data_IF_789035732018
#
_entry.id   IF_789035732018
#
_cell.length_a   1.000
_cell.length_b   1.000
_cell.length_c   1.000
_cell.angle_alpha   90.00
_cell.angle_beta   90.00
_cell.angle_gamma   90.00
#
_symmetry.space_group_name_H-M   'P 1'
#
loop_
_entity.id
_entity.type
_entity.pdbx_description
1 polymer ?
#
# COMPACT_ATOMS: atom_id res chain seq x y z
N UNK A 1 -14.33 10.84 -9.44
CA UNK A 1 -12.55 10.24 -8.72
C UNK A 1 -12.71 9.46 -9.82
N UNK A 2 -11.26 9.35 -9.89
CA UNK A 2 -11.24 8.50 -11.51
C UNK A 2 -11.33 7.24 -10.96
N UNK A 3 -10.69 6.37 -10.54
CA UNK A 3 -11.27 5.00 -9.90
C UNK A 3 -12.60 5.00 -9.86
N UNK A 4 -13.46 5.20 -9.42
CA UNK A 4 -14.90 5.41 -9.15
C UNK A 4 -15.75 5.35 -10.36
N UNK A 5 -14.81 6.47 -11.32
CA UNK A 5 -15.53 6.67 -12.53
C UNK A 5 -15.11 5.58 -14.12
N UNK A 6 -14.12 4.58 -13.40
CA UNK A 6 -13.21 3.47 -14.06
C UNK A 6 -14.55 2.19 -13.45
N UNK A 7 -14.32 2.22 -12.49
CA UNK A 7 -15.51 1.56 -11.82
C UNK A 7 -16.79 1.45 -12.60
N UNK A 8 -17.46 2.70 -12.51
CA UNK A 8 -18.70 2.97 -13.81
C UNK A 8 -18.76 2.44 -14.94
N UNK A 9 -17.59 2.53 -15.68
CA UNK A 9 -17.20 2.87 -16.96
C UNK A 9 -17.39 1.30 -17.20
N UNK A 10 -17.09 0.50 -16.24
CA UNK A 10 -16.84 -1.15 -16.38
C UNK A 10 -15.72 -1.74 -16.66
N UNK A 11 -14.63 -0.52 -16.74
CA UNK A 11 -12.87 -0.26 -16.53
C UNK A 11 -12.22 -1.30 -16.19
N UNK A 12 -13.02 -0.91 -14.61
CA UNK A 12 -12.61 -1.56 -13.49
C UNK A 12 -13.37 -2.63 -12.74
N UNK A 13 -12.80 -3.95 -13.21
CA UNK A 13 -13.80 -4.83 -12.61
C UNK A 13 -13.46 -5.53 -10.93
N UNK A 14 -14.32 -4.59 -10.16
CA UNK A 14 -14.48 -5.16 -8.71
C UNK A 14 -15.42 -6.71 -8.45
N UNK A 15 -14.72 -7.09 -7.51
CA UNK A 15 -16.15 -8.35 -6.87
C UNK A 15 -17.24 -7.96 -7.15
N UNK A 16 -18.52 -9.12 -7.39
CA UNK A 16 -19.85 -8.54 -8.10
C UNK A 16 -20.44 -8.16 -6.71
N UNK A 17 -20.02 -8.02 -5.15
CA UNK A 17 -19.78 -7.82 -4.07
C UNK A 17 -19.52 -6.14 -3.42
N UNK A 18 -19.39 -5.59 -4.53
CA UNK A 18 -18.86 -3.89 -3.45
C UNK A 18 -19.83 -3.53 -3.29
N UNK A 19 -20.85 -2.80 -2.26
CA UNK A 19 -21.50 -1.94 -2.64
C UNK A 19 -21.45 -0.55 -2.86
N UNK A 20 -22.05 -0.11 -3.75
CA UNK A 20 -22.05 1.53 -3.99
C UNK A 20 -21.38 2.45 -2.97
N UNK A 21 -21.69 2.55 -1.72
CA UNK A 21 -21.13 3.25 -0.10
C UNK A 21 -19.67 3.27 -0.64
N UNK A 22 -19.12 2.19 -1.19
CA UNK A 22 -17.74 1.91 -1.26
C UNK A 22 -16.88 3.23 -1.67
N UNK A 23 -15.75 3.40 -1.54
CA UNK A 23 -14.72 4.22 -1.63
C UNK A 23 -13.60 3.34 -2.66
N UNK A 24 -12.87 4.21 -3.12
CA UNK A 24 -12.12 3.26 -4.00
C UNK A 24 -10.90 4.25 -3.97
N UNK A 25 -10.03 4.06 -3.82
CA UNK A 25 -8.71 5.25 -3.79
C UNK A 25 -7.17 4.49 -3.60
N UNK A 26 -6.01 5.41 -3.79
CA UNK A 26 -4.87 4.45 -3.42
C UNK A 26 -5.09 4.34 -1.43
N UNK A 27 -3.82 3.50 -1.18
CA UNK A 27 -3.76 3.97 0.63
C UNK A 27 -3.66 4.70 1.18
N UNK A 28 -3.55 5.26 2.35
CA UNK A 28 -2.99 6.24 3.25
C UNK A 28 -1.71 5.83 2.99
N UNK A 29 -0.92 6.44 3.93
CA UNK A 29 0.63 5.75 4.54
C UNK A 29 1.10 4.75 5.60
N UNK A 30 -0.16 5.29 6.60
CA UNK A 30 -0.13 4.44 7.56
C UNK A 30 -1.53 3.24 7.35
N UNK A 31 -2.32 3.29 6.42
CA UNK A 31 -2.84 1.85 6.40
C UNK A 31 -2.42 1.00 5.35
N UNK A 32 -0.87 1.76 4.38
CA UNK A 32 -0.01 0.41 4.04
C UNK A 32 0.74 -0.15 4.74
N UNK A 33 1.11 0.70 5.62
CA UNK A 33 2.29 0.44 6.90
C UNK A 33 1.73 -0.78 7.78
N UNK A 34 0.79 -0.75 8.08
CA UNK A 34 -0.62 -1.32 8.81
C UNK A 34 -0.67 -2.72 8.17
N UNK A 35 -1.17 -2.61 7.27
CA UNK A 35 -1.33 -3.95 6.68
C UNK A 35 0.30 -4.53 6.50
N UNK A 36 1.37 -4.14 5.82
CA UNK A 36 2.58 -4.57 5.91
C UNK A 36 3.18 -4.91 7.46
N UNK A 37 2.70 -4.44 8.02
CA UNK A 37 3.21 -4.52 9.51
C UNK A 37 2.11 -5.44 10.27
N UNK A 38 1.16 -5.86 9.95
CA UNK A 38 0.40 -6.80 10.65
C UNK A 38 0.69 -7.68 11.55
N UNK A 39 0.59 -8.15 12.65
CA UNK A 39 -0.02 -7.50 13.51
C UNK A 39 0.60 -6.90 14.57
N UNK A 40 1.89 -6.82 14.38
CA UNK A 40 2.71 -7.00 15.41
C UNK A 40 4.23 -6.26 15.34
N UNK A 41 3.92 -5.13 14.17
CA UNK A 41 5.39 -3.91 14.01
C UNK A 41 6.00 -4.72 13.24
N UNK A 42 6.27 -5.80 12.56
CA UNK A 42 7.35 -6.82 11.97
C UNK A 42 8.16 -5.56 11.25
N UNK A 43 9.36 -5.94 10.48
CA UNK A 43 10.40 -5.38 10.22
C UNK A 43 9.89 -5.74 8.51
N UNK A 44 9.31 -6.68 7.86
CA UNK A 44 9.13 -7.43 6.55
C UNK A 44 7.60 -8.14 7.19
N UNK A 45 6.76 -8.03 5.71
CA UNK A 45 5.75 -8.65 6.12
C UNK A 45 5.40 -9.98 6.83
N UNK A 46 7.02 -11.01 6.31
CA UNK A 46 6.82 -11.89 7.05
C UNK A 46 7.37 -12.57 8.26
N UNK A 47 8.05 -11.39 8.68
CA UNK A 47 9.05 -11.08 10.01
C UNK A 47 9.72 -10.28 10.30
N UNK A 48 10.47 -10.93 11.45
CA UNK A 48 11.99 -9.58 11.39
C UNK A 48 12.91 -9.74 10.84
N UNK A 49 13.06 -11.14 9.90
CA UNK A 49 14.99 -11.55 9.51
C UNK A 49 14.44 -11.48 7.44
N UNK A 50 15.48 -10.82 7.62
CA UNK A 50 15.82 -10.53 5.76
C UNK A 50 15.79 -12.44 5.24
N UNK A 51 14.87 -12.40 4.23
CA UNK A 51 14.95 -13.53 3.52
C UNK A 51 14.51 -13.15 2.02
N UNK A 52 15.90 -13.20 0.93
CA UNK A 52 16.19 -12.25 0.23
C UNK A 52 15.31 -13.69 -1.08
N UNK A 53 14.19 -14.82 -0.81
CA UNK A 53 13.83 -15.75 -1.23
C UNK A 53 11.92 -15.41 -1.17
N UNK A 54 11.82 -14.06 -0.72
CA UNK A 54 9.87 -14.07 -0.19
C UNK A 54 10.08 -12.72 -0.64
N UNK A 55 11.02 -12.33 -1.96
CA UNK A 55 10.47 -10.69 -2.31
C UNK A 55 11.34 -10.96 -3.78
N UNK A 56 10.94 -9.91 -4.23
CA UNK A 56 11.78 -9.59 -5.43
C UNK A 56 12.29 -7.57 -5.31
N UNK A 57 13.60 -8.19 -4.97
CA UNK A 57 14.37 -6.84 -4.57
C UNK A 57 15.99 -7.01 -5.05
N UNK A 58 16.88 -6.29 -5.09
CA UNK A 58 17.72 -6.27 -5.89
C UNK A 58 18.70 -7.89 -5.86
N UNK A 59 18.42 -7.92 -4.33
CA UNK A 59 19.30 -9.41 -3.88
C UNK A 59 18.64 -10.50 -4.98
N UNK A 60 17.62 -10.58 -5.39
CA UNK A 60 17.09 -11.63 -6.15
C UNK A 60 17.43 -11.48 -7.90
N UNK A 61 17.87 -10.71 -8.25
CA UNK A 61 18.97 -10.73 -9.70
C UNK A 61 17.93 -10.65 -10.84
N UNK A 62 16.62 -10.75 -10.39
CA UNK A 62 15.46 -10.48 -11.62
C UNK A 62 15.72 -9.12 -12.29
N UNK A 63 15.57 -8.16 -11.90
CA UNK A 63 16.53 -6.87 -12.78
C UNK A 63 15.17 -6.38 -13.61
N UNK A 64 13.68 -7.25 -13.02
CA UNK A 64 12.34 -6.39 -13.20
C UNK A 64 11.62 -6.79 -12.91
N UNK A 65 10.41 -6.44 -12.81
CA UNK A 65 8.90 -6.72 -12.52
C UNK A 65 8.99 -8.41 -12.32
N UNK A 66 8.20 -9.00 -11.12
CA UNK A 66 7.66 -10.40 -10.74
C UNK A 66 6.44 -10.73 -11.54
N UNK A 67 6.14 -11.47 -11.65
CA UNK A 67 4.26 -12.13 -11.60
C UNK A 67 3.92 -11.59 -9.70
N UNK A 68 2.85 -11.25 -10.03
CA UNK A 68 2.35 -10.74 -8.52
C UNK A 68 2.12 -11.99 -7.61
N UNK A 69 2.55 -12.31 -6.46
CA UNK A 69 2.10 -13.15 -5.74
C UNK A 69 3.30 -14.74 -5.89
N UNK A 70 4.19 -14.06 -6.46
CA UNK A 70 5.07 -15.62 -7.02
C UNK A 70 5.84 -15.82 -5.66
N UNK A 71 6.23 -14.90 -5.27
CA UNK A 71 7.11 -14.82 -3.98
C UNK A 71 5.69 -15.12 -2.67
N UNK A 72 5.04 -16.43 -2.55
CA UNK A 72 3.52 -16.50 -1.48
C UNK A 72 4.42 -16.41 -0.10
N UNK A 73 5.81 -17.00 0.23
CA UNK A 73 6.46 -16.70 1.62
C UNK A 73 6.83 -16.16 2.14
N UNK A 74 6.14 -14.52 0.93
CA UNK A 74 6.55 -13.37 1.65
C UNK A 74 5.32 -12.45 2.11
N UNK A 75 4.08 -13.01 1.75
CA UNK A 75 2.88 -12.45 2.46
C UNK A 75 3.41 -12.24 3.88
N UNK A 76 2.00 -11.26 4.48
CA UNK A 76 1.89 -10.66 5.49
C UNK A 76 1.00 -11.42 6.10
N UNK A 77 0.65 -11.96 7.55
CA UNK A 77 -0.42 -12.51 7.98
C UNK A 77 -2.01 -12.39 7.34
N UNK A 78 -1.96 -11.37 6.96
CA UNK A 78 -3.39 -11.01 6.88
C UNK A 78 -3.19 -10.69 4.55
N UNK A 79 -2.56 -11.66 4.64
CA UNK A 79 -2.52 -12.36 3.20
C UNK A 79 -2.44 -11.26 2.09
N UNK A 80 -1.73 -10.09 2.51
CA UNK A 80 -0.87 -8.94 1.55
C UNK A 80 0.67 -9.53 1.14
N UNK A 81 -0.30 -9.81 -0.60
CA UNK A 81 1.26 -9.90 -0.94
C UNK A 81 2.12 -8.75 -1.79
N UNK A 82 3.43 -9.22 -2.02
CA UNK A 82 4.66 -8.12 -2.60
C UNK A 82 3.76 -6.98 -1.82
N UNK A 83 4.22 -6.77 -0.59
CA UNK A 83 3.83 -5.55 0.43
C UNK A 83 5.66 -5.53 0.46
N UNK A 84 6.71 -5.85 0.45
CA UNK A 84 7.96 -5.88 0.00
C UNK A 84 8.55 -6.14 -1.27
N UNK A 85 9.57 -4.82 -1.80
CA UNK A 85 9.92 -5.60 -3.23
C UNK A 85 8.87 -5.08 -3.98
N UNK A 86 9.06 -5.95 -5.67
CA UNK A 86 8.31 -5.68 -6.89
C UNK A 86 8.29 -3.90 -7.26
N UNK A 87 7.79 -3.47 -6.67
CA UNK A 87 7.57 -1.79 -6.84
C UNK A 87 6.90 -0.95 -6.36
N UNK A 88 7.57 0.23 -6.10
CA UNK A 88 6.91 1.15 -5.15
C UNK A 88 5.66 1.32 -5.43
N UNK A 89 5.20 1.43 -4.41
CA UNK A 89 3.74 1.63 -4.23
C UNK A 89 3.27 3.56 -3.65
N UNK A 90 2.58 4.07 -4.85
CA UNK A 90 2.03 5.20 -4.32
C UNK A 90 1.14 5.34 -3.52
N UNK A 91 0.78 5.70 -2.09
CA UNK A 91 0.05 6.36 -1.14
C UNK A 91 -0.46 7.64 -2.01
N UNK A 92 -1.79 7.79 -1.09
CA UNK A 92 -2.03 9.47 -1.06
C UNK A 92 -1.42 10.64 -0.19
N UNK A 93 -1.18 9.85 0.58
CA UNK A 93 -0.39 10.33 1.75
C UNK A 93 0.71 11.71 1.41
N UNK A 94 0.68 13.13 1.43
CA UNK A 94 1.53 13.83 0.94
C UNK A 94 3.03 13.67 1.93
N UNK A 95 4.19 13.91 1.24
CA UNK A 95 5.34 13.66 2.21
C UNK A 95 5.21 15.09 3.17
N UNK A 96 5.73 14.18 4.17
CA UNK A 96 6.19 15.00 5.39
C UNK A 96 7.65 14.25 5.73
N UNK A 97 8.55 15.55 6.09
CA UNK A 97 10.04 14.94 6.69
C UNK A 97 9.43 14.05 8.21
N UNK A 98 9.31 14.69 8.94
CA UNK A 98 8.45 14.17 10.27
C UNK A 98 7.24 12.72 9.44
N UNK A 99 7.09 11.58 10.63
CA UNK A 99 6.34 10.61 10.49
C UNK A 99 5.03 10.83 11.29
N UNK A 100 3.86 11.81 10.99
CA UNK A 100 3.02 12.38 11.61
C UNK A 100 1.79 11.24 12.13
N UNK A 101 0.74 11.19 13.01
CA UNK A 101 -0.43 10.76 13.02
C UNK A 101 -1.11 11.63 14.23
N UNK A 102 -2.45 12.12 13.39
CA UNK A 102 -3.03 11.85 11.88
C UNK A 102 -2.47 12.23 10.86
N UNK A 103 -2.31 12.08 9.34
CA UNK A 103 -1.66 12.42 8.37
C UNK A 103 -2.41 13.47 8.02
N UNK A 104 -1.68 14.78 7.42
CA UNK A 104 -2.57 16.06 7.16
C UNK A 104 -3.72 15.93 5.87
N UNK A 105 -4.83 16.05 6.44
CA UNK A 105 -6.01 16.08 5.54
C UNK A 105 -5.81 16.40 3.71
N UNK A 106 -4.83 16.87 3.37
CA UNK A 106 -5.18 17.39 2.37
C UNK A 106 -4.33 16.77 1.16
N UNK A 107 -5.27 15.61 0.74
CA UNK A 107 -4.41 14.53 -0.09
C UNK A 107 -4.82 14.62 -1.03
N UNK A 108 -5.00 16.01 -1.47
CA UNK A 108 -5.39 15.95 -3.33
C UNK A 108 -4.32 15.63 -4.27
N UNK A 109 -5.44 14.76 -5.24
CA UNK A 109 -4.70 14.16 -6.02
C UNK A 109 -4.45 15.00 -7.17
N UNK A 110 -4.78 16.09 -7.19
CA UNK A 110 -4.29 17.22 -8.56
C UNK A 110 -3.59 17.71 -7.60
N UNK A 111 -3.07 18.06 -6.52
CA UNK A 111 -1.85 18.93 -6.21
C UNK A 111 -0.67 18.49 -6.30
N UNK A 112 0.39 19.52 -6.46
CA UNK A 112 1.77 19.24 -6.89
C UNK A 112 2.36 19.11 -5.75
N UNK A 113 1.79 18.98 -4.54
CA UNK A 113 2.97 18.36 -3.47
C UNK A 113 3.47 16.94 -3.60
N UNK A 114 4.76 16.58 -3.02
CA UNK A 114 5.20 15.12 -3.03
C UNK A 114 4.53 13.96 -2.12
N UNK A 115 4.40 12.83 -2.57
CA UNK A 115 3.77 12.09 -2.37
C UNK A 115 4.38 10.67 -1.73
N UNK A 116 4.05 9.84 -1.00
CA UNK A 116 4.66 8.44 -0.35
C UNK A 116 4.74 7.81 -1.15
N UNK A 117 5.65 6.86 -0.72
CA UNK A 117 6.04 5.64 -1.65
C UNK A 117 6.32 4.77 -0.58
N UNK A 118 5.71 3.42 -0.72
CA UNK A 118 6.26 2.39 0.16
C UNK A 118 6.60 1.12 -0.60
N UNK A 119 7.12 -0.02 0.21
CA UNK A 119 7.56 -0.81 -0.23
C UNK A 119 8.86 -1.15 -1.10
N UNK A 120 9.39 -0.47 -1.25
CA UNK A 120 11.10 -1.21 -2.11
C UNK A 120 10.00 -1.55 -3.30
N UNK A 121 11.48 -1.74 -4.41
CA UNK A 121 10.82 -2.85 -5.60
C UNK A 121 11.98 -3.61 -5.78
N UNK A 122 12.23 -3.91 -7.14
CA UNK A 122 12.77 -4.86 -7.49
C UNK A 122 14.56 -4.54 -7.96
N UNK A 123 14.67 -3.21 -7.81
CA UNK A 123 16.10 -2.36 -7.19
C UNK A 123 16.43 -2.06 -6.29
N UNK A 124 15.40 -2.14 -5.24
CA UNK A 124 15.61 -1.78 -3.61
C UNK A 124 16.96 -3.04 -3.08
N UNK A 125 17.66 -2.26 -2.38
CA UNK A 125 18.64 -3.36 -1.46
C UNK A 125 17.34 -3.62 -0.45
N UNK A 126 17.91 -4.23 0.48
CA UNK A 126 17.42 -4.66 2.13
C UNK A 126 16.26 -3.89 2.69
N UNK A 127 17.43 -2.23 3.06
CA UNK A 127 16.81 -1.56 3.53
C UNK A 127 15.97 -0.76 3.36
N UNK A 128 15.69 -0.45 2.02
CA UNK A 128 14.52 -0.27 0.88
C UNK A 128 13.65 -1.17 1.21
N UNK A 129 13.24 -2.35 1.32
CA UNK A 129 12.27 -3.20 1.47
C UNK A 129 11.56 -3.58 2.74
N UNK A 130 12.34 -2.39 4.19
CA UNK A 130 11.67 -2.83 5.14
C UNK A 130 10.63 -1.93 5.35
N UNK A 131 9.34 -2.63 5.70
CA UNK A 131 7.73 -1.74 5.87
C UNK A 131 7.62 -0.97 6.44
N UNK A 132 8.50 -0.35 7.71
CA UNK A 132 8.40 0.90 7.73
C UNK A 132 9.13 2.04 6.86
N UNK A 133 10.18 1.43 5.64
CA UNK A 133 10.88 2.65 5.03
C UNK A 133 9.68 3.28 3.93
N UNK A 134 10.14 5.11 3.88
CA UNK A 134 9.48 5.62 3.48
C UNK A 134 10.26 6.38 2.01
N UNK A 135 9.71 6.34 1.10
CA UNK A 135 10.34 7.08 -0.02
C UNK A 135 8.97 8.33 -0.42
N UNK A 136 9.38 9.22 -1.28
CA UNK A 136 8.36 10.26 -1.83
C UNK A 136 9.18 10.80 -3.44
N UNK A 137 7.90 11.12 -3.85
CA UNK A 137 8.26 11.69 -5.26
C UNK A 137 7.42 12.13 -5.59
N UNK A 138 7.44 13.32 -6.63
CA UNK A 138 6.45 14.08 -7.39
C UNK A 138 5.24 12.99 -8.42
N UNK A 139 3.84 13.47 -7.88
CA UNK A 139 3.01 12.52 -8.20
C UNK A 139 2.63 12.55 -9.67
N UNK A 140 3.17 13.53 -10.38
CA UNK A 140 3.95 13.25 -12.28
C UNK A 140 4.63 12.16 -12.73
N UNK A 141 5.35 12.35 -11.84
CA UNK A 141 6.68 10.91 -12.33
C UNK A 141 6.27 9.75 -12.52
N UNK A 142 6.97 9.07 -13.36
CA UNK A 142 6.58 7.39 -13.60
C UNK A 142 8.16 6.81 -13.68
N UNK A 143 7.87 5.48 -13.29
CA UNK A 143 9.34 4.65 -13.27
C UNK A 143 8.41 3.24 -13.86
N UNK A 144 9.67 2.36 -14.09
CA UNK A 144 9.25 1.13 -14.62
C UNK A 144 9.36 0.11 -12.98
N UNK A 145 9.86 0.72 -11.99
CA UNK A 145 9.44 0.16 -10.45
C UNK A 145 9.11 0.87 -9.43
N UNK A 146 7.44 1.97 -9.83
CA UNK A 146 6.67 2.34 -9.21
C UNK A 146 5.43 1.79 -9.81
N UNK A 147 4.47 1.48 -8.92
CA UNK A 147 3.07 0.84 -9.31
C UNK A 147 2.72 1.77 -7.95
N UNK A 148 1.13 0.75 -7.54
CA UNK A 148 0.43 1.27 -6.98
C UNK A 148 -0.46 -0.26 -6.38
N UNK A 149 -1.13 -0.03 -5.30
CA UNK A 149 -2.82 -0.57 -4.80
C UNK A 149 -3.81 -0.12 -4.72
N UNK A 150 -4.57 -0.79 -4.36
CA UNK A 150 -6.10 0.42 -3.47
C UNK A 150 -6.52 -0.47 -2.69
N UNK A 151 -7.04 0.50 -1.76
CA UNK A 151 -7.89 0.69 -0.48
C UNK A 151 -9.21 0.15 -1.03
N UNK A 152 -10.00 -0.57 -0.80
CA UNK A 152 -11.64 -0.52 -0.80
C UNK A 152 -12.28 -0.17 0.42
N UNK A 153 -12.94 0.59 1.34
CA UNK A 153 -13.10 1.10 2.42
C UNK A 153 -14.65 1.77 2.14
N UNK A 154 -15.77 1.33 3.40
CA UNK A 154 -16.90 2.25 3.60
C UNK A 154 -16.73 3.34 4.21
N UNK A 155 -17.16 4.62 3.72
CA UNK A 155 -17.26 5.61 4.56
C UNK A 155 -17.45 4.96 5.80
N UNK A 156 -17.12 5.94 6.57
CA UNK A 156 -17.66 5.81 8.04
C UNK A 156 -18.62 6.95 8.32
N UNK A 157 -20.35 6.74 7.54
CA UNK A 157 -21.01 7.72 7.89
C UNK A 157 -21.90 7.35 9.42
N UNK A 158 -21.70 7.96 10.10
CA UNK A 158 -22.25 8.38 11.41
C UNK A 158 -23.02 7.23 12.55
N UNK A 159 -23.98 6.14 11.34
CA UNK A 159 -24.68 5.16 11.71
C UNK A 159 -24.10 3.90 11.72
N UNK A 160 -22.56 3.72 11.40
CA UNK A 160 -22.06 2.39 11.30
C UNK A 160 -20.97 2.15 12.34
N UNK A 161 -21.14 2.75 13.43
CA UNK A 161 -20.46 2.53 14.71
C UNK A 161 -20.77 1.34 15.80
N UNK A 162 -20.35 0.00 15.22
CA UNK A 162 -20.82 -1.03 15.70
C UNK A 162 -20.39 -1.19 17.28
N UNK A 163 -21.50 -0.94 17.83
CA UNK A 163 -21.35 -0.96 19.43
C UNK A 163 -20.69 -2.12 19.81
N UNK A 164 -19.50 -2.17 20.15
CA UNK A 164 -18.39 -2.89 20.81
C UNK A 164 -19.08 -3.48 21.91
N UNK A 165 -19.90 -4.79 21.94
CA UNK A 165 -20.12 -4.78 23.04
C UNK A 165 -18.75 -5.75 23.77
N UNK A 166 -18.75 -4.63 25.15
CA UNK A 166 -17.95 -5.46 25.88
C UNK A 166 -17.90 -6.67 26.83
N UNK A 167 -17.89 -7.99 26.30
CA UNK A 167 -17.99 -8.96 26.91
C UNK A 167 -17.00 -8.52 27.52
N UNK A 168 -17.31 -8.80 29.16
CA UNK A 168 -16.76 -8.99 30.51
C UNK A 168 -16.45 -10.88 30.50
#
# INVERSE_FOLDING_TARGET
RWLDDLQQQGKLRLPESVPDEYVIRLPRECEWEKAARYPDGRLFPWGNEFDARKLNSAESGIERTSAVGIFADGASPNEAHDMSGNVWEWCLTRWEEEYKEPEAENNDPQGKALRCLRGGSWVSLVNGCRAATRHWNNPGSRYDYWGFRVVCSVPITSGNLISGESGL
#
